data_IF_137737162570
#
_entry.id   IF_137737162570
#
_cell.length_a   1.000
_cell.length_b   1.000
_cell.length_c   1.000
_cell.angle_alpha   90.00
_cell.angle_beta   90.00
_cell.angle_gamma   90.00
#
_symmetry.space_group_name_H-M   'P 1'
#
loop_
_entity.id
_entity.type
_entity.pdbx_description
1 polymer ?
#
# COMPACT_ATOMS: atom_id res chain seq x y z
N UNK A 1 36.13 -5.83 7.52
CA UNK A 1 34.70 -5.82 8.06
C UNK A 1 33.00 -5.50 6.91
N UNK A 2 33.06 -6.31 5.58
CA UNK A 2 31.95 -5.51 4.73
C UNK A 2 31.01 -6.12 5.25
N UNK A 3 29.86 -5.66 5.41
CA UNK A 3 28.62 -5.79 5.87
C UNK A 3 28.44 -6.26 4.61
N UNK A 4 27.40 -7.61 5.09
CA UNK A 4 26.56 -8.22 4.02
C UNK A 4 25.75 -7.51 3.19
N UNK A 5 25.69 -7.24 1.81
CA UNK A 5 24.98 -7.04 1.13
C UNK A 5 24.07 -7.21 0.67
N UNK A 6 23.05 -7.55 1.53
CA UNK A 6 21.52 -7.79 1.49
C UNK A 6 20.52 -6.75 1.32
N UNK A 7 21.01 -5.34 1.32
CA UNK A 7 19.94 -4.20 1.44
C UNK A 7 20.44 -3.83 0.02
N UNK A 8 19.60 -4.36 -0.83
CA UNK A 8 19.35 -3.03 -1.93
C UNK A 8 18.61 -2.22 -1.82
N UNK A 9 20.01 -0.97 -1.67
CA UNK A 9 19.61 0.30 -1.15
C UNK A 9 18.72 1.02 -1.94
N UNK A 10 17.99 0.74 -3.41
CA UNK A 10 17.24 1.42 -4.75
C UNK A 10 15.82 0.56 -3.90
N UNK A 11 15.60 -0.77 -3.20
CA UNK A 11 14.10 -1.02 -3.09
C UNK A 11 13.81 -0.52 -1.66
N UNK A 12 14.32 0.47 -1.06
CA UNK A 12 14.04 0.81 0.38
C UNK A 12 12.93 2.31 0.01
N UNK A 13 12.54 2.25 -1.23
CA UNK A 13 12.51 4.07 -1.83
C UNK A 13 11.71 4.08 -1.33
N UNK A 14 10.13 3.49 -1.37
CA UNK A 14 8.94 3.25 -1.07
C UNK A 14 8.67 3.17 0.79
N UNK A 15 9.69 2.74 1.66
CA UNK A 15 9.25 2.57 2.46
C UNK A 15 10.35 3.88 3.37
N UNK A 16 10.78 4.42 2.64
CA UNK A 16 11.37 5.46 2.88
C UNK A 16 10.35 6.80 2.68
N UNK A 17 10.41 6.47 1.67
CA UNK A 17 9.13 8.12 1.02
C UNK A 17 7.80 7.62 1.93
N UNK A 18 7.66 6.69 2.44
CA UNK A 18 6.54 6.53 3.77
C UNK A 18 6.82 7.16 4.92
N UNK A 19 7.89 6.27 5.25
CA UNK A 19 8.49 6.85 6.58
C UNK A 19 9.04 8.74 7.20
N UNK A 20 8.94 9.08 5.49
CA UNK A 20 9.54 10.40 5.66
C UNK A 20 7.86 11.34 5.72
N UNK A 21 7.22 10.87 4.83
CA UNK A 21 5.76 11.27 5.04
C UNK A 21 5.03 11.05 6.38
N UNK A 22 4.98 10.32 7.13
CA UNK A 22 4.25 9.97 8.06
C UNK A 22 5.73 10.90 9.49
N UNK A 23 6.94 11.05 9.41
CA UNK A 23 8.00 12.00 10.15
C UNK A 23 7.12 13.50 10.01
N UNK A 24 7.14 14.06 8.79
CA UNK A 24 6.48 15.26 8.22
C UNK A 24 5.18 15.74 8.95
N UNK A 25 4.25 14.82 8.12
CA UNK A 25 2.92 15.19 8.34
C UNK A 25 2.27 14.49 9.72
N UNK A 26 2.51 13.80 10.75
CA UNK A 26 2.24 13.03 11.82
C UNK A 26 3.17 13.52 12.94
N UNK A 27 4.40 13.27 13.09
CA UNK A 27 5.13 13.33 14.13
C UNK A 27 5.91 14.40 14.22
N UNK A 28 6.25 15.35 13.43
CA UNK A 28 6.81 16.46 13.96
C UNK A 28 5.89 18.09 14.16
N UNK A 29 4.67 17.79 13.80
CA UNK A 29 3.77 19.06 14.55
C UNK A 29 3.01 18.36 15.91
N UNK A 30 3.39 17.76 16.69
CA UNK A 30 3.00 17.15 18.00
C UNK A 30 4.01 16.99 18.87
N UNK A 31 3.93 17.55 20.17
CA UNK A 31 4.48 17.48 21.23
C UNK A 31 3.70 16.12 21.89
N UNK A 32 4.02 14.74 22.43
CA UNK A 32 3.53 13.92 22.22
C UNK A 32 3.84 13.56 23.87
N UNK A 33 2.61 13.61 24.92
CA UNK A 33 3.00 13.32 26.09
C UNK A 33 2.12 12.52 26.94
N UNK A 34 1.92 11.42 26.07
CA UNK A 34 1.38 9.64 26.31
C UNK A 34 1.25 8.80 25.11
N UNK A 35 1.99 7.44 25.46
CA UNK A 35 2.06 7.09 24.05
C UNK A 35 0.73 6.66 23.84
N UNK A 36 -0.17 6.14 24.71
CA UNK A 36 -1.48 5.98 24.11
C UNK A 36 -2.41 6.95 23.22
N UNK A 37 -2.42 7.89 23.21
CA UNK A 37 -1.95 9.04 22.57
C UNK A 37 -1.24 8.73 21.13
N UNK A 38 -0.31 8.37 21.07
CA UNK A 38 0.29 8.24 19.91
C UNK A 38 0.03 7.17 18.77
N UNK A 39 -0.36 5.89 19.46
CA UNK A 39 -1.14 5.33 18.99
C UNK A 39 -2.47 5.47 18.60
N UNK A 40 -3.39 6.06 19.05
CA UNK A 40 -4.40 6.82 18.70
C UNK A 40 -4.29 7.21 17.10
N UNK A 41 -3.51 8.56 17.03
CA UNK A 41 -3.17 9.36 15.95
C UNK A 41 -2.35 8.66 14.90
N UNK A 42 -1.09 7.74 15.11
CA UNK A 42 -0.91 6.84 14.19
C UNK A 42 -1.93 5.93 13.64
N UNK A 43 -2.82 5.25 14.41
CA UNK A 43 -3.92 4.60 13.91
C UNK A 43 -4.74 5.34 12.99
N UNK A 44 -5.41 6.48 13.06
CA UNK A 44 -5.81 7.46 12.80
C UNK A 44 -5.36 7.80 11.09
N UNK A 45 -4.35 8.62 11.00
CA UNK A 45 -3.03 8.30 10.30
C UNK A 45 -3.13 7.03 8.98
N UNK A 46 -2.26 6.33 9.37
CA UNK A 46 -2.54 5.00 8.74
C UNK A 46 -4.18 4.56 8.34
N UNK A 47 -5.25 5.11 8.68
CA UNK A 47 -6.47 4.54 8.42
C UNK A 47 -6.87 5.82 7.18
N UNK A 48 -6.30 6.95 7.45
CA UNK A 48 -6.46 8.21 6.15
C UNK A 48 -5.19 7.80 4.90
N UNK A 49 -4.34 7.18 5.33
CA UNK A 49 -3.18 7.25 3.96
C UNK A 49 -3.68 5.67 3.46
N UNK A 50 -3.70 5.02 3.94
CA UNK A 50 -4.32 3.38 3.30
C UNK A 50 -6.24 3.47 2.57
N UNK A 51 -7.40 4.34 3.17
CA UNK A 51 -8.37 4.10 2.87
C UNK A 51 -8.65 5.03 2.03
N UNK A 52 -8.37 6.67 2.39
CA UNK A 52 -9.24 7.86 1.73
C UNK A 52 -8.23 8.58 0.46
N UNK A 53 -6.38 8.62 1.09
CA UNK A 53 -5.99 9.72 0.56
C UNK A 53 -5.49 9.18 -0.68
N UNK A 54 -5.76 9.94 -1.82
CA UNK A 54 -5.41 9.72 -3.46
C UNK A 54 -3.96 9.84 -3.50
N UNK A 55 -3.22 8.78 -4.07
CA UNK A 55 -1.76 8.81 -4.68
C UNK A 55 -1.52 8.70 -6.21
N UNK A 56 -0.73 9.85 -6.55
CA UNK A 56 -0.37 9.81 -7.33
C UNK A 56 0.52 8.81 -8.73
N UNK A 57 0.91 8.20 -7.71
CA UNK A 57 1.69 6.42 -8.21
C UNK A 57 0.83 5.56 -8.26
N UNK A 58 -0.55 5.94 -7.67
CA UNK A 58 -1.75 4.96 -7.74
C UNK A 58 -2.71 5.49 -8.81
N UNK A 59 -2.25 6.43 -9.92
CA UNK A 59 -3.13 6.85 -10.50
C UNK A 59 -4.44 7.52 -10.00
N UNK A 60 -4.15 8.13 -8.51
CA UNK A 60 -4.81 9.32 -7.78
C UNK A 60 -6.13 8.59 -6.91
N UNK A 61 -5.32 7.11 -6.94
CA UNK A 61 -6.33 6.30 -5.84
C UNK A 61 -5.83 5.50 -4.77
N UNK A 62 -6.59 5.48 -3.53
CA UNK A 62 -5.96 5.04 -2.29
C UNK A 62 -5.59 3.74 -2.53
N UNK A 63 -4.41 3.10 -1.32
CA UNK A 63 -4.16 1.97 -1.39
C UNK A 63 -5.13 0.95 -1.67
N UNK A 64 -6.58 0.88 -0.46
CA UNK A 64 -6.70 0.02 -0.64
C UNK A 64 -7.99 -0.07 -1.98
N UNK A 65 -8.65 0.88 -3.14
CA UNK A 65 -9.10 1.29 -3.96
C UNK A 65 -8.13 0.51 -5.05
N UNK A 66 -7.08 0.92 -5.08
CA UNK A 66 -5.94 0.54 -5.93
C UNK A 66 -5.85 -1.41 -6.01
N UNK A 67 -5.63 -1.99 -4.91
CA UNK A 67 -5.66 -3.35 -4.60
C UNK A 67 -6.59 -3.71 -5.21
N UNK A 68 -8.01 -3.39 -4.39
CA UNK A 68 -8.81 -4.01 -4.68
C UNK A 68 -9.10 -4.13 -6.35
N UNK A 69 -9.28 -3.08 -7.02
CA UNK A 69 -9.10 -2.72 -8.67
C UNK A 69 -8.08 -4.05 -9.08
N UNK A 70 -6.73 -4.01 -8.64
CA UNK A 70 -5.60 -5.18 -9.60
C UNK A 70 -6.60 -6.63 -8.83
N UNK A 71 -7.06 -7.13 -7.58
CA UNK A 71 -7.66 -8.28 -7.37
C UNK A 71 -9.02 -8.27 -8.22
N UNK A 72 -9.51 -7.80 -8.21
CA UNK A 72 -10.92 -7.59 -9.22
C UNK A 72 -10.55 -8.09 -10.86
N UNK A 73 -9.60 -7.53 -11.11
CA UNK A 73 -8.98 -8.00 -12.63
C UNK A 73 -8.41 -9.27 -12.66
N UNK A 74 -7.54 -9.43 -11.34
CA UNK A 74 -7.48 -11.24 -11.65
C UNK A 74 -8.34 -12.25 -11.45
N UNK A 75 -9.54 -11.68 -10.86
CA UNK A 75 -10.70 -12.50 -10.97
C UNK A 75 -11.33 -13.00 -11.89
N UNK A 76 -11.36 -11.64 -12.63
CA UNK A 76 -12.21 -11.57 -13.89
C UNK A 76 -11.61 -12.15 -14.99
N UNK A 77 -10.09 -12.37 -15.17
CA UNK A 77 -8.84 -13.17 -15.75
C UNK A 77 -9.24 -14.36 -15.48
N UNK A 78 -9.36 -14.55 -13.99
CA UNK A 78 -9.46 -16.47 -14.32
C UNK A 78 -10.59 -16.87 -14.64
N UNK A 79 -11.95 -15.69 -14.54
CA UNK A 79 -13.34 -16.22 -15.26
C UNK A 79 -12.99 -16.17 -16.33
N UNK A 80 -12.63 -15.53 -17.29
CA UNK A 80 -12.33 -15.55 -18.59
C UNK A 80 -11.54 -16.60 -19.42
N UNK A 81 -10.27 -17.01 -18.32
CA UNK A 81 -9.47 -18.40 -18.99
C UNK A 81 -10.93 -19.37 -19.13
N UNK A 82 -11.54 -19.61 -17.79
CA UNK A 82 -12.33 -20.85 -17.10
C UNK A 82 -13.32 -20.60 -18.57
N UNK A 83 -14.26 -19.71 -18.77
CA UNK A 83 -14.69 -19.83 -19.91
C UNK A 83 -14.27 -20.03 -21.24
N UNK A 84 -13.16 -19.62 -21.57
CA UNK A 84 -12.45 -20.30 -22.97
C UNK A 84 -12.47 -21.84 -22.39
N UNK A 85 -11.46 -22.17 -21.63
CA UNK A 85 -11.29 -23.51 -21.54
C UNK A 85 -12.65 -24.55 -21.84
N UNK A 86 -13.61 -24.18 -21.10
CA UNK A 86 -15.02 -24.66 -21.08
C UNK A 86 -15.44 -24.93 -22.83
N UNK A 87 -15.55 -23.55 -22.92
CA UNK A 87 -16.02 -23.41 -24.68
C UNK A 87 -14.89 -24.13 -25.76
N UNK A 88 -13.59 -24.66 -25.32
CA UNK A 88 -12.60 -25.52 -26.11
C UNK A 88 -13.20 -27.03 -25.52
N UNK A 89 -13.57 -27.17 -24.61
CA UNK A 89 -14.12 -28.66 -24.05
C UNK A 89 -15.75 -29.79 -24.06
N UNK A 90 -16.33 -28.12 -24.97
CA UNK A 90 -17.96 -28.33 -25.40
C UNK A 90 -17.81 -28.35 -26.92
N UNK A 91 -16.84 -28.24 -27.54
CA UNK A 91 -16.90 -28.15 -29.22
C UNK A 91 -15.72 -29.63 -29.63
#
# INVERSE_FOLDING_TARGET
MDRPSFIDPMQNGFVERFNGKLGDECLKERLFEDLHYIRGILADWQQDYNLVRPHSSLNGLSPYIALNTERNKDIANHEKLNKNINLRLCA
#
